data_IF_150206242290
#
_entry.id   IF_150206242290
#
_cell.length_a   1.000
_cell.length_b   1.000
_cell.length_c   1.000
_cell.angle_alpha   90.00
_cell.angle_beta   90.00
_cell.angle_gamma   90.00
#
_symmetry.space_group_name_H-M   'P 1'
#
loop_
_entity.id
_entity.type
_entity.pdbx_description
1 polymer ?
#
# COMPACT_ATOMS: atom_id res chain seq x y z
N UNK A 1 5.18 7.79 -8.51
CA UNK A 1 5.90 6.05 -8.32
C UNK A 1 5.33 5.35 -10.01
N UNK A 2 5.22 5.01 -10.87
CA UNK A 2 4.81 4.56 -12.36
C UNK A 2 5.39 3.37 -13.14
N UNK A 3 4.56 3.12 -13.49
CA UNK A 3 4.39 1.77 -14.43
C UNK A 3 5.81 0.75 -13.98
N UNK A 4 5.55 -0.13 -12.10
CA UNK A 4 6.21 -0.50 -11.96
C UNK A 4 5.92 -1.94 -11.80
N UNK A 5 6.99 -3.14 -11.76
CA UNK A 5 6.37 -4.54 -11.20
C UNK A 5 7.04 -4.72 -10.20
N UNK A 6 6.21 -4.95 -9.12
CA UNK A 6 7.25 -5.12 -8.00
C UNK A 6 7.02 -7.28 -7.74
N UNK A 7 8.14 -8.27 -8.10
CA UNK A 7 8.21 -9.40 -7.98
C UNK A 7 7.81 -10.21 -6.46
N UNK A 8 8.49 -9.11 -6.25
CA UNK A 8 8.87 -9.88 -4.51
C UNK A 8 8.74 -8.52 -3.22
N UNK A 9 8.18 -8.57 -2.36
CA UNK A 9 8.07 -7.50 -1.11
C UNK A 9 7.91 -8.18 -0.14
N UNK A 10 8.40 -7.59 1.02
CA UNK A 10 7.89 -7.93 2.49
C UNK A 10 6.45 -7.76 3.05
N UNK A 11 6.42 -6.73 2.78
CA UNK A 11 5.04 -5.44 2.52
C UNK A 11 4.89 -4.91 1.07
N UNK A 12 3.25 -4.48 1.44
CA UNK A 12 3.17 -3.67 -0.01
C UNK A 12 3.21 -1.55 0.16
N UNK A 13 2.64 -1.52 1.21
CA UNK A 13 3.44 -0.19 2.20
C UNK A 13 3.84 -0.34 3.38
N UNK A 14 4.96 -0.02 3.91
CA UNK A 14 5.33 0.34 4.68
C UNK A 14 5.78 1.80 5.28
N UNK A 15 4.70 2.49 5.85
CA UNK A 15 5.25 3.77 6.51
C UNK A 15 5.57 3.69 8.25
N UNK A 16 6.85 4.09 8.38
CA UNK A 16 7.07 3.91 9.65
C UNK A 16 6.43 5.06 10.51
N UNK A 17 5.93 4.49 11.80
CA UNK A 17 5.38 5.81 12.73
C UNK A 17 7.02 6.75 13.02
N UNK A 18 6.91 7.92 12.77
CA UNK A 18 7.82 8.43 12.75
C UNK A 18 6.96 9.92 12.35
N UNK A 19 6.75 10.10 13.86
CA UNK A 19 5.65 11.84 13.34
C UNK A 19 6.36 12.78 13.05
N UNK A 20 7.43 13.08 13.74
CA UNK A 20 8.89 13.74 12.55
C UNK A 20 8.63 13.90 11.09
N UNK A 21 8.20 13.11 10.74
CA UNK A 21 8.35 12.22 9.07
C UNK A 21 7.65 11.94 8.28
N UNK A 22 6.13 12.15 8.66
CA UNK A 22 5.21 11.62 8.06
C UNK A 22 4.95 11.55 6.32
N UNK A 23 4.81 9.98 5.82
CA UNK A 23 4.62 9.75 4.33
C UNK A 23 3.68 11.16 3.52
N UNK A 24 4.35 11.88 3.10
CA UNK A 24 3.44 13.00 2.49
C UNK A 24 3.78 13.20 0.99
N UNK A 25 1.94 13.29 0.18
CA UNK A 25 2.22 13.65 -1.51
C UNK A 25 3.07 12.66 -2.31
N UNK A 26 2.42 11.49 -1.35
CA UNK A 26 2.86 9.84 -2.40
C UNK A 26 1.93 9.65 -3.17
N UNK A 27 2.39 9.20 -4.76
CA UNK A 27 1.54 8.80 -5.46
C UNK A 27 2.08 7.19 -6.37
N UNK A 28 0.74 6.42 -6.26
CA UNK A 28 1.48 5.55 -7.14
C UNK A 28 0.62 4.89 -7.94
N UNK A 29 1.29 4.63 -9.19
CA UNK A 29 -0.04 4.84 -10.41
C UNK A 29 0.70 3.57 -11.12
N UNK A 30 -0.52 2.59 -11.92
CA UNK A 30 0.16 1.73 -12.46
C UNK A 30 0.79 0.64 -12.19
N UNK A 31 0.81 -0.16 -11.14
CA UNK A 31 1.87 -0.86 -11.01
C UNK A 31 1.12 -2.52 -10.23
N UNK A 32 1.86 -3.68 -10.30
CA UNK A 32 1.48 -4.65 -9.99
C UNK A 32 2.49 -5.11 -9.15
N UNK A 33 1.91 -5.48 -7.84
CA UNK A 33 2.97 -5.80 -6.44
C UNK A 33 2.59 -7.20 -5.88
N UNK A 34 3.38 -8.62 -5.90
CA UNK A 34 3.56 -9.13 -4.99
C UNK A 34 4.17 -9.34 -3.99
N UNK A 35 3.45 -9.30 -2.27
CA UNK A 35 3.90 -8.79 -1.02
C UNK A 35 3.13 -9.87 -0.69
N UNK A 36 4.19 -10.09 0.45
CA UNK A 36 4.17 -11.30 1.56
C UNK A 36 2.68 -10.51 2.72
N UNK A 37 2.45 -9.51 2.95
CA UNK A 37 1.11 -8.49 3.94
C UNK A 37 0.95 -7.43 3.10
N UNK A 38 -0.14 -6.94 3.06
CA UNK A 38 -0.16 -5.88 2.83
C UNK A 38 -0.07 -4.35 4.39
N UNK A 39 -0.67 -4.89 5.27
CA UNK A 39 0.05 -4.02 6.28
C UNK A 39 -0.06 -2.50 6.41
N UNK A 40 0.65 -2.06 7.58
CA UNK A 40 -0.31 -0.51 8.02
C UNK A 40 0.70 0.46 7.17
N UNK A 41 -0.86 1.41 6.87
CA UNK A 41 -0.15 3.05 5.73
C UNK A 41 -0.49 3.92 7.87
N UNK A 42 0.67 4.43 8.10
CA UNK A 42 0.61 4.89 9.30
C UNK A 42 1.46 6.83 8.96
N UNK A 43 0.77 7.63 9.44
CA UNK A 43 1.02 8.92 9.57
C UNK A 43 1.27 9.08 7.77
N UNK A 44 0.14 8.78 6.84
CA UNK A 44 0.32 9.40 5.84
C UNK A 44 -0.22 10.41 5.45
N UNK A 45 0.04 11.32 4.50
CA UNK A 45 -0.87 12.38 4.02
C UNK A 45 -1.40 12.92 2.51
N UNK A 46 -2.11 12.32 2.23
CA UNK A 46 -2.41 13.16 0.52
C UNK A 46 -1.77 11.87 -0.12
N UNK A 47 -2.04 10.77 -0.07
CA UNK A 47 -1.48 9.41 -0.75
C UNK A 47 -2.90 9.20 -1.77
N UNK A 48 -2.71 9.58 -2.95
CA UNK A 48 -2.95 8.37 -4.34
C UNK A 48 -2.67 6.85 -4.46
N UNK A 49 -3.51 6.16 -4.78
CA UNK A 49 -2.79 4.64 -4.98
C UNK A 49 -4.29 4.31 -6.72
N UNK A 50 -3.96 4.65 -7.54
CA UNK A 50 -4.61 4.17 -8.71
C UNK A 50 -3.92 3.38 -9.56
N UNK A 51 -4.62 2.29 -10.20
CA UNK A 51 -4.55 1.32 -11.14
C UNK A 51 -3.26 0.72 -10.84
N UNK A 52 -3.34 -0.03 -9.76
CA UNK A 52 -2.93 -0.95 -8.47
C UNK A 52 -3.58 -2.56 -8.45
N UNK A 53 -2.70 -3.55 -9.17
CA UNK A 53 -2.77 -4.59 -8.81
C UNK A 53 -2.06 -5.35 -7.53
N UNK A 54 -2.40 -6.02 -6.37
CA UNK A 54 -1.97 -6.33 -5.01
C UNK A 54 -2.08 -7.66 -4.70
N UNK A 55 -1.17 -8.72 -5.00
CA UNK A 55 -1.25 -10.24 -4.40
C UNK A 55 -0.27 -10.10 -2.95
N UNK A 56 -1.26 -10.69 -2.49
CA UNK A 56 -0.89 -10.75 -1.14
C UNK A 56 -1.50 -12.25 0.11
N UNK A 57 -0.32 -12.60 0.75
CA UNK A 57 -0.90 -13.95 1.68
C UNK A 57 -1.83 -13.85 2.75
N UNK A 58 -1.81 -12.20 3.13
CA UNK A 58 -2.54 -11.80 4.38
C UNK A 58 -3.76 -10.69 3.99
N UNK A 59 -4.59 -10.80 4.28
CA UNK A 59 -5.98 -9.77 3.89
C UNK A 59 -5.68 -8.43 5.35
N UNK A 60 -4.56 -8.26 5.85
CA UNK A 60 -5.30 -7.17 7.12
C UNK A 60 -4.60 -6.22 6.51
N UNK A 61 -5.27 -4.65 6.72
CA UNK A 61 -4.81 -3.60 5.56
C UNK A 61 -5.90 -2.84 7.18
N UNK A 62 -4.37 -1.82 7.81
CA UNK A 62 -4.38 -1.16 8.71
C UNK A 62 -4.28 0.00 7.96
N UNK A 63 -4.59 1.49 8.69
CA UNK A 63 -4.70 2.48 8.32
C UNK A 63 -4.77 4.01 9.53
N UNK A 64 -3.78 3.87 10.16
CA UNK A 64 -4.03 4.99 11.42
C UNK A 64 -2.66 6.54 11.00
N UNK A 65 -3.83 6.95 11.91
CA UNK A 65 -2.87 8.33 12.28
C UNK A 65 -2.90 9.60 10.57
N UNK A 66 -3.67 8.75 9.78
CA UNK A 66 -3.43 8.91 8.43
C UNK A 66 -4.82 9.97 7.74
N UNK A 67 -4.26 10.89 6.64
CA UNK A 67 -5.23 11.66 5.86
C UNK A 67 -5.17 12.00 4.73
N UNK A 68 -6.27 12.22 3.80
CA UNK A 68 -6.14 11.88 2.86
C UNK A 68 -5.40 10.71 2.01
N UNK A 69 -6.00 9.32 2.02
CA UNK A 69 -5.46 8.11 1.38
C UNK A 69 -6.65 7.92 -0.01
N UNK A 70 -6.15 8.04 -0.94
CA UNK A 70 -7.48 7.74 -1.94
C UNK A 70 -7.10 6.68 -2.82
N UNK A 71 -7.88 5.50 -3.15
CA UNK A 71 -7.55 4.63 -3.70
C UNK A 71 -8.67 4.11 -4.66
N UNK A 72 -8.04 4.28 -5.80
CA UNK A 72 -9.17 4.04 -7.34
C UNK A 72 -8.76 2.95 -8.56
N UNK A 73 -9.93 2.14 -8.53
CA UNK A 73 -9.13 0.96 -9.37
C UNK A 73 -7.76 0.20 -9.26
N UNK A 74 -8.14 0.00 -7.65
CA UNK A 74 -7.04 -0.62 -6.92
C UNK A 74 -7.81 -2.31 -6.32
N UNK A 75 -6.56 -3.44 -6.92
CA UNK A 75 -7.91 -4.77 -6.53
C UNK A 75 -6.64 -5.52 -5.83
N UNK A 76 -6.91 -6.02 -4.90
CA UNK A 76 -6.40 -6.75 -3.50
C UNK A 76 -6.60 -8.31 -3.75
N UNK A 77 -5.56 -9.07 -4.15
CA UNK A 77 -5.75 -11.12 -4.48
C UNK A 77 -5.29 -11.10 -3.03
N UNK A 78 -6.03 -11.90 -2.19
CA UNK A 78 -4.88 -12.46 -0.73
C UNK A 78 -5.74 -13.73 -0.86
N UNK A 79 -4.48 -14.46 -0.89
CA UNK A 79 -4.59 -16.09 -0.52
C UNK A 79 -5.86 -16.54 0.72
N UNK A 80 -7.02 -17.31 0.49
CA UNK A 80 -7.37 -17.71 1.20
C UNK A 80 -6.43 -18.60 2.76
N UNK A 81 -7.22 -18.08 3.78
CA UNK A 81 -6.64 -18.87 5.03
C UNK A 81 -7.18 -19.94 5.14
N UNK A 82 -6.55 -21.09 5.15
CA UNK A 82 -6.84 -22.40 5.34
C UNK A 82 -7.71 -22.84 6.73
#
# INVERSE_FOLDING_TARGET
>A
MKDIIVERASQFIKSNKIPESPLVNWTLDNAEISADKLIPINDAKNTLIENVSVKSKDSEMQIDASKGIVREKVMFEVEAKK
#
